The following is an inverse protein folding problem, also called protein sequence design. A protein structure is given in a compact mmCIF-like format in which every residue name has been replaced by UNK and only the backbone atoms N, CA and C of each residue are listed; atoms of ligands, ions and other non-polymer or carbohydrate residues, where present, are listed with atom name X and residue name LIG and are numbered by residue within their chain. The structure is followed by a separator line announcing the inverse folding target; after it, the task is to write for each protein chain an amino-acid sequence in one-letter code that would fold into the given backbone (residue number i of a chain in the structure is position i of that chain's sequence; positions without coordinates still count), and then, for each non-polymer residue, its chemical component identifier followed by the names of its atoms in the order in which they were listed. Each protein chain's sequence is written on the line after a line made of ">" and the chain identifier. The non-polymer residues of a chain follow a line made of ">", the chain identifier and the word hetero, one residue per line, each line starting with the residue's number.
data_IF_299298634316
#
_entry.id   IF_299298634316
#
_cell.length_a   1.000
_cell.length_b   1.000
_cell.length_c   1.000
_cell.angle_alpha   90.00
_cell.angle_beta   90.00
_cell.angle_gamma   90.00
#
_symmetry.space_group_name_H-M   'P 1'
#
loop_
_entity.id
_entity.type
_entity.pdbx_description
1 polymer ?
#
# COMPACT_ATOMS: atom_id res chain seq x y z
N UNK A 1 4.96 -20.48 -14.35
CA UNK A 1 4.63 -19.37 -13.02
C UNK A 1 4.01 -18.60 -14.35
N UNK A 2 2.86 -18.45 -14.68
CA UNK A 2 1.77 -17.53 -15.28
C UNK A 2 2.12 -16.16 -14.84
N UNK A 3 3.15 -15.26 -14.66
CA UNK A 3 3.06 -13.63 -14.07
C UNK A 3 1.52 -13.12 -14.28
N UNK A 4 0.82 -12.64 -13.40
CA UNK A 4 -0.38 -11.90 -13.80
C UNK A 4 0.07 -10.79 -14.67
N UNK A 5 1.50 -10.72 -14.81
CA UNK A 5 2.04 -9.70 -15.69
C UNK A 5 1.65 -9.85 -17.21
N UNK A 6 1.89 -11.26 -17.35
CA UNK A 6 1.79 -11.71 -18.47
C UNK A 6 0.73 -11.70 -19.61
N UNK A 7 -0.63 -11.72 -18.18
CA UNK A 7 -2.35 -11.90 -18.91
C UNK A 7 -2.70 -10.37 -19.00
N UNK A 8 -1.83 -9.23 -18.46
CA UNK A 8 -2.59 -8.24 -18.52
C UNK A 8 -2.04 -6.84 -19.19
N UNK A 9 -2.88 -6.32 -19.80
CA UNK A 9 -2.39 -5.04 -20.87
C UNK A 9 -1.46 -4.14 -20.17
N UNK A 10 -0.40 -3.95 -21.46
CA UNK A 10 0.77 -2.80 -20.90
C UNK A 10 0.16 -1.28 -20.33
N UNK A 11 -1.04 -1.13 -20.69
CA UNK A 11 -1.45 0.02 -19.87
C UNK A 11 -1.66 -0.07 -18.41
N UNK A 12 -2.31 -1.15 -18.52
CA UNK A 12 -3.04 -2.03 -16.70
C UNK A 12 -1.61 -2.37 -15.92
N UNK A 13 -0.79 -3.12 -16.39
CA UNK A 13 0.85 -3.18 -15.64
C UNK A 13 1.51 -1.46 -15.92
N UNK A 14 1.42 -0.96 -16.68
CA UNK A 14 2.10 0.68 -15.82
C UNK A 14 1.09 1.34 -15.14
N UNK A 15 0.05 1.24 -15.14
CA UNK A 15 -1.11 2.00 -13.86
C UNK A 15 -0.69 1.40 -12.71
N UNK A 16 -0.33 0.02 -12.52
CA UNK A 16 -0.23 -1.00 -11.24
C UNK A 16 0.70 -0.29 -10.89
N UNK A 17 2.04 -0.44 -11.66
CA UNK A 17 3.59 -0.23 -11.39
C UNK A 17 3.79 1.71 -10.71
N UNK A 18 3.40 2.32 -11.76
CA UNK A 18 3.06 3.50 -11.27
C UNK A 18 2.20 3.70 -9.38
N UNK A 19 1.25 2.79 -9.28
CA UNK A 19 0.05 3.29 -8.43
C UNK A 19 0.90 2.48 -6.94
N UNK A 20 1.53 1.57 -7.04
CA UNK A 20 2.68 0.84 -6.40
C UNK A 20 4.10 1.47 -6.03
N UNK A 21 4.56 2.33 -6.74
CA UNK A 21 5.59 3.30 -6.75
C UNK A 21 5.82 4.36 -5.81
N UNK A 22 4.06 5.31 -5.80
CA UNK A 22 3.43 6.14 -5.58
C UNK A 22 3.17 5.62 -3.69
N UNK A 23 2.58 4.19 -3.80
CA UNK A 23 2.61 3.57 -2.65
C UNK A 23 3.37 3.29 -1.68
N UNK A 24 4.40 3.12 -1.85
CA UNK A 24 6.13 2.27 -1.54
C UNK A 24 6.71 3.76 -0.86
N UNK A 25 6.90 4.42 -2.13
CA UNK A 25 7.53 6.33 -1.77
C UNK A 25 6.97 6.83 -0.06
N UNK A 26 5.52 6.88 -0.41
CA UNK A 26 4.93 7.31 0.72
C UNK A 26 4.99 6.31 1.82
N UNK A 27 4.59 5.17 1.75
CA UNK A 27 5.72 4.09 2.99
C UNK A 27 6.84 4.50 3.63
N UNK A 28 8.16 4.12 2.80
CA UNK A 28 8.75 4.81 3.34
C UNK A 28 9.26 5.80 3.64
N UNK A 29 8.80 6.63 3.47
CA UNK A 29 9.05 8.16 4.30
C UNK A 29 8.24 8.09 5.40
N UNK A 30 7.22 7.58 5.44
CA UNK A 30 6.39 7.77 6.72
C UNK A 30 7.20 7.01 8.00
N UNK A 31 7.83 5.94 7.07
CA UNK A 31 8.43 5.07 8.46
C UNK A 31 9.61 5.62 8.62
N UNK A 32 10.45 6.33 7.83
CA UNK A 32 11.92 6.88 8.26
C UNK A 32 11.09 8.27 9.31
N UNK A 33 10.41 8.99 9.48
CA UNK A 33 9.51 9.97 9.72
C UNK A 33 9.48 9.36 11.20
N UNK A 34 8.23 8.75 11.34
CA UNK A 34 7.32 8.19 12.10
C UNK A 34 8.40 6.91 12.80
N UNK A 35 8.70 6.11 11.93
CA UNK A 35 9.01 4.85 12.64
C UNK A 35 7.94 3.28 12.35
N UNK A 36 6.31 3.98 12.17
CA UNK A 36 5.53 3.42 11.98
C UNK A 36 4.63 4.15 11.26
N UNK A 37 3.74 3.70 10.42
CA UNK A 37 2.53 4.26 9.58
C UNK A 37 1.22 3.74 9.65
N UNK A 38 0.14 4.66 9.81
CA UNK A 38 -1.54 3.90 9.69
C UNK A 38 -1.77 3.81 8.52
N UNK A 39 -2.50 2.80 8.11
CA UNK A 39 -3.30 2.49 6.15
C UNK A 39 -3.31 3.62 6.00
N UNK A 40 -3.32 3.69 5.13
CA UNK A 40 -3.08 4.47 3.48
C UNK A 40 -3.78 4.66 2.15
N UNK A 41 -5.07 5.14 1.45
CA UNK A 41 -5.29 4.91 0.20
C UNK A 41 -4.57 5.44 -0.56
N UNK A 42 -3.93 5.25 -1.76
CA UNK A 42 -4.09 5.76 -2.98
C UNK A 42 -4.82 5.05 -4.26
N UNK A 43 -5.59 6.25 -4.97
CA UNK A 43 -6.49 5.79 -6.36
C UNK A 43 -5.00 6.74 -7.42
N UNK A 44 -5.45 5.99 -8.64
CA UNK A 44 -5.50 6.29 -9.99
C UNK A 44 -6.84 6.87 -10.51
N UNK A 45 -7.31 7.79 -11.07
CA UNK A 45 -7.95 8.49 -11.80
C UNK A 45 -8.20 8.04 -13.12
N UNK A 46 -9.27 8.49 -14.15
CA UNK A 46 -9.60 7.83 -15.04
C UNK A 46 -8.39 8.94 -16.16
N UNK A 47 -8.17 9.92 -15.73
CA UNK A 47 -6.97 10.91 -16.24
C UNK A 47 -5.77 10.22 -16.53
N UNK A 48 -5.51 9.17 -15.38
CA UNK A 48 -4.34 8.36 -15.36
C UNK A 48 -3.37 9.60 -14.24
N UNK A 49 -4.25 10.13 -13.40
CA UNK A 49 -3.35 11.01 -11.79
C UNK A 49 -3.90 9.91 -11.11
N UNK A 50 -2.63 9.99 -10.13
CA UNK A 50 -2.34 9.07 -8.93
C UNK A 50 -2.54 10.20 -7.39
N UNK A 51 -3.22 10.20 -7.02
CA UNK A 51 -3.47 10.72 -5.35
C UNK A 51 -3.42 9.98 -4.07
N UNK A 52 -3.24 10.16 -3.28
CA UNK A 52 -3.52 9.77 -1.97
C UNK A 52 -5.18 10.19 -1.70
N UNK A 53 -5.47 9.16 -0.95
CA UNK A 53 -6.91 9.30 -0.66
C UNK A 53 -7.32 9.04 1.13
N UNK A 54 -7.73 10.27 1.86
CA UNK A 54 -7.68 10.16 3.45
C UNK A 54 -9.14 9.50 3.17
N UNK A 55 -9.39 8.63 4.36
CA UNK A 55 -10.30 7.93 4.72
C UNK A 55 -10.99 8.97 6.23
N UNK A 56 -12.73 9.08 5.93
CA UNK A 56 -12.96 9.58 7.02
C UNK A 56 -12.72 8.85 8.26
N UNK A 57 -12.00 9.43 9.19
CA UNK A 57 -12.23 8.52 10.39
C UNK A 57 -13.35 9.00 11.40
N UNK A 58 -13.68 7.96 12.17
CA UNK A 58 -14.98 8.41 12.87
C UNK A 58 -14.78 8.94 14.30
N UNK A 59 -15.47 10.28 14.43
CA UNK A 59 -15.12 11.13 15.46
C UNK A 59 -15.29 10.53 17.25
N UNK A 60 -14.58 9.81 17.34
CA UNK A 60 -14.46 8.90 18.65
C UNK A 60 -13.20 9.16 19.83
N UNK A 61 -13.41 9.03 20.85
CA UNK A 61 -12.71 8.87 21.96
C UNK A 61 -11.54 8.07 21.23
N UNK A 62 -10.02 8.10 21.53
CA UNK A 62 -8.93 6.82 21.19
C UNK A 62 -8.44 7.12 20.17
N UNK A 63 -7.08 6.15 19.78
CA UNK A 63 -6.56 5.98 18.33
C UNK A 63 -7.35 5.08 18.03
N UNK A 64 -7.30 4.99 16.71
CA UNK A 64 -8.13 3.85 15.71
C UNK A 64 -7.54 3.05 15.77
N UNK A 65 -7.80 1.47 15.48
CA UNK A 65 -7.01 0.28 15.19
C UNK A 65 -6.59 0.31 13.89
N UNK A 66 -5.37 -0.46 13.63
CA UNK A 66 -4.85 -0.36 11.96
C UNK A 66 -6.09 -1.15 11.34
N UNK A 67 -6.20 -2.14 11.71
CA UNK A 67 -7.56 -2.87 11.12
C UNK A 67 -8.68 -2.17 10.47
N UNK A 68 -9.55 -1.27 11.57
CA UNK A 68 -10.74 -0.75 11.09
C UNK A 68 -10.05 0.58 10.13
N UNK A 69 -8.77 1.17 10.29
CA UNK A 69 -8.21 2.30 9.31
C UNK A 69 -8.07 1.28 8.04
N UNK A 70 -7.65 0.35 7.67
CA UNK A 70 -7.42 0.01 6.51
C UNK A 70 -8.68 -0.81 6.19
N UNK A 71 -10.14 -0.72 7.02
CA UNK A 71 -11.49 -1.03 6.32
C UNK A 71 -11.84 0.50 5.86
N UNK A 72 -11.40 1.55 6.65
CA UNK A 72 -11.99 2.91 6.23
C UNK A 72 -11.23 3.03 4.94
N UNK A 73 -9.58 2.99 4.50
CA UNK A 73 -9.29 3.36 3.41
C UNK A 73 -10.34 2.65 2.01
N UNK A 74 -10.66 1.80 2.64
CA UNK A 74 -11.28 0.70 1.04
C UNK A 74 -12.74 0.93 1.15
N UNK A 75 -13.26 1.44 2.36
CA UNK A 75 -14.70 1.93 2.06
C UNK A 75 -14.61 3.38 1.26
N UNK A 76 -13.64 4.25 1.76
CA UNK A 76 -13.34 5.50 0.98
C UNK A 76 -12.96 5.65 -0.62
N UNK A 77 -12.17 4.55 -0.87
CA UNK A 77 -11.94 4.32 -2.26
C UNK A 77 -13.41 3.53 -3.18
N UNK A 78 -13.76 2.44 -2.20
CA UNK A 78 -15.10 1.87 -2.89
C UNK A 78 -16.77 3.04 -2.51
N UNK A 79 -16.54 4.39 -2.16
CA UNK A 79 -17.29 5.74 -2.70
C UNK A 79 -17.14 6.08 -4.02
N UNK A 80 -15.84 6.20 -4.51
CA UNK A 80 -15.10 7.21 -5.82
C UNK A 80 -15.24 5.61 -6.86
N UNK A 81 -15.11 4.72 -6.76
CA UNK A 81 -14.65 3.68 -7.87
C UNK A 81 -14.96 3.65 -8.92
N UNK A 82 -16.37 4.15 -9.05
CA UNK A 82 -17.30 4.54 -10.52
C UNK A 82 -15.51 5.29 -11.39
N UNK A 83 -15.21 6.55 -11.07
CA UNK A 83 -14.50 7.10 -11.29
C UNK A 83 -12.54 6.65 -11.61
N UNK A 84 -12.14 5.37 -10.52
CA UNK A 84 -11.12 4.96 -10.83
C UNK A 84 -10.80 3.85 -11.73
N UNK A 85 -9.13 4.12 -12.55
CA UNK A 85 -8.88 2.83 -12.64
C UNK A 85 -8.33 1.19 -12.06
N UNK A 86 -7.63 2.32 -11.14
CA UNK A 86 -6.78 2.08 -10.28
C UNK A 86 -6.62 2.26 -8.82
N UNK A 87 -6.86 1.05 -7.75
CA UNK A 87 -6.82 1.43 -6.15
C UNK A 87 -6.00 0.36 -5.39
N UNK A 88 -4.84 1.37 -4.36
CA UNK A 88 -4.48 0.45 -3.48
C UNK A 88 -4.56 0.45 -1.88
N UNK A 89 -4.80 -0.19 -1.13
CA UNK A 89 -4.43 -0.17 0.37
C UNK A 89 -3.14 -0.41 0.70
N UNK A 90 -2.11 0.87 1.57
CA UNK A 90 -0.91 0.60 2.04
C UNK A 90 -0.82 0.53 3.49
N UNK A 91 -0.28 -0.72 4.25
CA UNK A 91 -0.50 -0.99 5.17
C UNK A 91 1.32 -1.92 5.90
N UNK A 92 1.18 -0.89 7.13
CA UNK A 92 2.10 -1.33 7.67
C UNK A 92 1.93 -2.25 8.39
N UNK A 93 2.43 -3.74 7.84
CA UNK A 93 2.55 -5.11 8.88
C UNK A 93 3.38 -5.57 9.36
N UNK A 94 3.57 -6.58 10.78
CA UNK A 94 4.31 -7.05 11.55
C UNK A 94 4.06 -8.19 12.17
N UNK A 95 4.82 -8.91 12.80
CA UNK A 95 4.59 -10.19 13.27
C UNK A 95 5.56 -11.34 12.71
N UNK A 96 5.09 -12.65 13.14
CA UNK A 96 6.08 -13.73 13.20
C UNK A 96 7.25 -13.78 11.97
N UNK A 97 6.40 -13.28 10.83
CA UNK A 97 7.21 -13.15 9.25
C UNK A 97 8.05 -11.92 9.26
N UNK A 98 8.53 -10.97 10.23
CA UNK A 98 8.34 -9.76 10.26
C UNK A 98 7.79 -8.52 9.77
N UNK A 99 8.00 -7.58 9.86
CA UNK A 99 8.17 -6.05 9.35
C UNK A 99 8.02 -5.89 7.60
N UNK A 100 6.91 -5.68 7.45
CA UNK A 100 6.80 -5.04 5.93
C UNK A 100 5.73 -3.82 5.46
N UNK A 101 6.00 -3.05 4.79
CA UNK A 101 5.09 -2.56 3.86
C UNK A 101 4.25 -3.06 2.85
N UNK A 102 2.89 -3.49 3.44
CA UNK A 102 2.09 -4.43 2.48
C UNK A 102 1.14 -3.24 1.31
N UNK A 103 1.15 -3.87 0.18
CA UNK A 103 0.11 -2.63 -0.53
C UNK A 103 -0.64 -3.72 -1.44
N UNK A 104 -1.91 -3.97 -1.21
CA UNK A 104 -2.88 -4.42 -1.89
C UNK A 104 -3.60 -3.59 -2.92
N UNK A 105 -3.59 -4.00 -3.90
CA UNK A 105 -3.84 -3.29 -5.30
C UNK A 105 -4.69 -3.90 -5.87
N UNK A 106 -5.62 -3.13 -6.86
CA UNK A 106 -6.43 -3.57 -7.02
C UNK A 106 -7.11 -2.79 -9.06
N UNK A 107 -6.92 -3.05 -10.17
CA UNK A 107 -7.48 -2.75 -11.19
C UNK A 107 -8.58 -3.04 -11.86
N UNK A 108 -9.41 -1.99 -12.63
CA UNK A 108 -10.63 -2.52 -12.83
C UNK A 108 -10.91 -3.25 -13.87
N UNK A 109 -9.51 -3.76 -14.57
CA UNK A 109 -9.72 -4.50 -15.69
C UNK A 109 -9.03 -6.10 -15.15
N UNK A 110 -9.71 -6.51 -13.36
CA UNK A 110 -9.87 -7.34 -12.80
C UNK A 110 -8.63 -7.95 -12.43
N UNK A 111 -6.97 -7.11 -12.30
CA UNK A 111 -6.64 -7.52 -11.68
C UNK A 111 -6.53 -7.00 -10.12
N UNK A 112 -5.83 -8.30 -9.25
CA UNK A 112 -5.90 -7.56 -7.99
C UNK A 112 -4.61 -8.50 -7.53
N UNK A 113 -3.58 -7.68 -6.58
CA UNK A 113 -2.34 -8.26 -6.29
C UNK A 113 -1.90 -7.52 -5.16
N UNK A 114 -1.35 -7.97 -4.18
CA UNK A 114 -0.91 -7.83 -3.27
C UNK A 114 0.64 -7.95 -3.14
N UNK A 115 1.41 -6.67 -2.81
CA UNK A 115 2.94 -6.68 -2.70
C UNK A 115 3.50 -6.45 -1.25
N UNK A 116 4.29 -7.09 -1.33
CA UNK A 116 5.34 -6.85 -0.05
C UNK A 116 6.52 -6.42 0.34
N UNK A 117 6.50 -5.01 0.64
CA UNK A 117 8.01 -4.93 1.09
C UNK A 117 9.05 -4.49 2.35
N UNK A 118 9.45 -6.02 2.64
CA UNK A 118 9.97 -6.54 3.99
C UNK A 118 11.26 -5.21 4.33
N UNK A 119 10.84 -5.38 5.56
CA UNK A 119 12.10 -3.99 6.06
C UNK A 119 12.96 -4.74 7.35
N UNK A 120 13.95 -4.48 8.35
CA UNK A 120 14.07 -4.20 9.23
C UNK A 120 14.07 -2.73 9.72
N UNK A 121 14.18 -2.69 11.36
CA UNK A 121 14.56 -1.46 12.18
C UNK A 121 15.97 -1.81 12.58
N UNK A 122 17.11 -0.78 12.11
CA UNK A 122 18.31 -0.86 12.94
C UNK A 122 17.82 0.10 14.25
N UNK A 123 19.01 -0.78 14.75
CA UNK A 123 18.70 -0.61 16.24
C UNK A 123 20.37 0.57 16.47
N UNK A 124 20.98 1.05 17.42
CA UNK A 124 22.44 1.74 17.90
C UNK A 124 22.79 0.48 17.34
N UNK A 125 24.65 0.93 17.10
CA UNK A 125 25.41 0.23 17.10
C UNK A 125 26.46 0.95 17.71
N UNK A 126 27.07 0.32 18.53
CA UNK A 126 28.27 0.68 19.90
C UNK A 126 27.85 2.66 20.16
N UNK A 127 26.57 2.94 20.49
CA UNK A 127 26.17 4.37 20.53
C UNK A 127 25.66 5.12 19.47
N UNK A 128 25.98 4.70 18.40
CA UNK A 128 25.42 5.62 17.16
C UNK A 128 24.70 5.31 16.51
N UNK A 129 23.89 6.52 15.84
CA UNK A 129 22.57 6.37 15.11
C UNK A 129 23.04 5.20 13.68
N UNK A 130 22.01 4.85 13.29
CA UNK A 130 22.70 4.50 12.02
C UNK A 130 22.64 5.28 10.39
N UNK A 131 23.12 5.22 9.68
CA UNK A 131 22.75 6.11 8.53
C UNK A 131 21.11 5.88 7.86
N UNK A 132 20.50 4.73 7.76
CA UNK A 132 19.40 4.79 7.82
C UNK A 132 18.51 4.32 8.58
N UNK A 133 17.72 4.48 8.88
CA UNK A 133 16.92 4.03 10.21
C UNK A 133 16.25 2.37 9.84
N UNK A 134 16.08 2.26 8.79
CA UNK A 134 15.19 0.87 8.05
C UNK A 134 16.08 0.64 6.38
N UNK A 135 16.28 -0.58 6.69
CA UNK A 135 16.77 -1.63 5.70
C UNK A 135 15.59 -2.38 4.92
N UNK A 136 15.28 -2.16 3.83
CA UNK A 136 14.46 -2.85 2.88
C UNK A 136 14.89 -4.11 2.43
N UNK A 137 14.26 -5.06 1.62
CA UNK A 137 14.56 -6.62 1.42
C UNK A 137 14.10 -6.22 -0.12
N UNK A 138 13.88 -7.62 -0.89
CA UNK A 138 13.59 -7.53 -2.37
C UNK A 138 11.71 -7.56 -2.12
N UNK A 139 11.32 -7.39 -2.96
CA UNK A 139 10.20 -6.68 -3.14
C UNK A 139 9.07 -8.54 -3.76
N UNK A 140 8.14 -8.74 -2.83
CA UNK A 140 7.76 -9.92 -3.12
C UNK A 140 5.97 -9.84 -3.56
N UNK A 141 5.16 -10.42 -4.43
CA UNK A 141 4.09 -10.50 -4.53
C UNK A 141 3.20 -11.45 -4.51
N UNK A 142 2.22 -11.55 -4.47
CA UNK A 142 1.01 -12.93 -4.63
C UNK A 142 -0.05 -12.37 -4.75
N UNK A 143 -1.10 -13.13 -5.44
CA UNK A 143 -2.48 -12.53 -5.64
C UNK A 143 -3.32 -11.96 -4.68
N UNK A 144 -3.79 -10.91 -4.93
CA UNK A 144 -4.55 -10.24 -3.85
C UNK A 144 -6.01 -10.58 -4.04
N UNK A 145 -6.81 -10.23 -2.84
CA UNK A 145 -8.74 -10.43 -3.40
C UNK A 145 -8.92 -8.99 -3.74
N UNK A 146 -9.67 -9.12 -4.96
CA UNK A 146 -10.81 -7.84 -5.22
C UNK A 146 -11.39 -7.57 -4.63
N UNK A 147 -11.89 -6.46 -4.05
CA UNK A 147 -12.59 -5.63 -3.14
C UNK A 147 -13.65 -4.72 -3.95
N UNK A 148 -12.80 -4.10 -4.86
CA UNK A 148 -13.77 -2.95 -5.64
C UNK A 148 -14.83 -3.22 -6.80
N UNK A 149 -14.00 -4.55 -7.59
CA UNK A 149 -14.32 -4.42 -8.84
C UNK A 149 -14.58 -5.93 -9.14
N UNK A 150 -14.93 -6.52 -7.93
CA UNK A 150 -15.61 -8.14 -7.63
C UNK A 150 -16.70 -8.29 -8.17
#
# INVERSE_FOLDING_TARGET
>A
MTSWRDETSDRTQADLDGLLDLGLRTGREQLEVAGEFYPFAVALDEAGESRLVQPELPARKGVADVAEVHELCWQALAAEAGSLRAAAVVTNVGGAGGDAVAVALEHRDGVAIEVFLPYVTQGKVNGKKPAQKHRFGDLTAAEGQPRLWA
#
